data_IF_637794830740
#
_entry.id   IF_637794830740
#
_cell.length_a   1.000
_cell.length_b   1.000
_cell.length_c   1.000
_cell.angle_alpha   90.00
_cell.angle_beta   90.00
_cell.angle_gamma   90.00
#
_symmetry.space_group_name_H-M   'P 1'
#
loop_
_entity.id
_entity.type
_entity.pdbx_description
1 polymer ?
#
# COMPACT_ATOMS: atom_id res chain seq x y z
N UNK A 1 7.03 -33.38 15.03
CA UNK A 1 5.95 -32.31 15.59
C UNK A 1 6.71 -31.22 15.79
N UNK A 2 8.11 -30.47 15.80
CA UNK A 2 8.60 -29.29 15.62
C UNK A 2 8.03 -28.30 14.43
N UNK A 3 7.40 -28.26 13.27
CA UNK A 3 7.21 -28.26 12.09
C UNK A 3 5.46 -27.30 12.03
N UNK A 4 4.98 -28.34 12.87
CA UNK A 4 3.64 -27.54 13.29
C UNK A 4 3.31 -26.37 13.93
N UNK A 5 3.96 -26.46 14.92
CA UNK A 5 4.22 -25.21 15.92
C UNK A 5 4.69 -23.70 15.44
N UNK A 6 5.75 -24.20 14.01
CA UNK A 6 6.14 -22.40 14.32
C UNK A 6 5.62 -22.08 13.05
N UNK A 7 5.12 -22.71 12.41
CA UNK A 7 3.91 -22.27 11.40
C UNK A 7 2.44 -21.92 11.80
N UNK A 8 2.41 -22.37 13.11
CA UNK A 8 0.91 -21.83 13.69
C UNK A 8 1.46 -20.46 14.08
N UNK A 9 2.59 -20.25 14.80
CA UNK A 9 3.01 -19.09 15.99
C UNK A 9 2.83 -17.69 15.06
N UNK A 10 3.66 -17.92 13.21
CA UNK A 10 3.86 -16.93 12.40
C UNK A 10 2.16 -16.36 11.74
N UNK A 11 1.54 -17.02 11.94
CA UNK A 11 0.46 -16.97 10.99
C UNK A 11 -0.70 -16.19 12.27
N UNK A 12 -0.70 -16.70 13.84
CA UNK A 12 -1.27 -15.78 14.88
C UNK A 12 -0.69 -14.15 15.22
N UNK A 13 0.55 -14.66 14.98
CA UNK A 13 1.51 -13.19 14.61
C UNK A 13 0.94 -12.47 13.88
N UNK A 14 0.47 -12.59 12.12
CA UNK A 14 0.03 -11.68 11.79
C UNK A 14 -1.43 -11.36 11.56
N UNK A 15 -2.49 -12.50 12.10
CA UNK A 15 -3.41 -12.12 13.05
C UNK A 15 -3.50 -10.99 14.02
N UNK A 16 -2.69 -10.91 15.00
CA UNK A 16 -2.43 -10.20 16.45
C UNK A 16 -2.16 -9.06 15.56
N UNK A 17 -0.33 -8.61 14.84
CA UNK A 17 -0.73 -7.08 13.90
C UNK A 17 -1.50 -6.81 13.25
N UNK A 18 -2.58 -7.52 12.37
CA UNK A 18 -3.85 -7.21 11.75
C UNK A 18 -4.54 -6.39 12.45
N UNK A 19 -4.94 -6.77 13.83
CA UNK A 19 -6.06 -6.80 15.02
C UNK A 19 -5.41 -5.16 15.36
N UNK A 20 -4.33 -5.01 15.24
CA UNK A 20 -3.26 -3.95 16.17
C UNK A 20 -3.37 -2.66 15.04
N UNK A 21 -2.98 -3.21 13.58
CA UNK A 21 -3.59 -1.80 12.61
C UNK A 21 -4.71 -1.11 12.18
N UNK A 22 -5.59 -2.45 12.58
CA UNK A 22 -7.54 -1.80 12.08
C UNK A 22 -7.67 -1.26 13.77
N UNK A 23 -7.11 -1.76 15.22
CA UNK A 23 -7.05 -1.16 15.68
C UNK A 23 -6.42 0.48 16.27
N UNK A 24 -5.23 0.71 15.93
CA UNK A 24 -4.62 1.93 15.13
C UNK A 24 -5.03 2.71 14.19
N UNK A 25 -5.59 2.29 13.66
CA UNK A 25 -6.37 3.11 12.11
C UNK A 25 -7.91 3.63 12.42
N UNK A 26 -8.61 2.69 13.36
CA UNK A 26 -9.58 3.33 14.45
C UNK A 26 -9.63 4.20 15.06
N UNK A 27 -8.51 4.07 15.83
CA UNK A 27 -7.83 4.88 17.36
C UNK A 27 -7.57 6.56 16.35
N UNK A 28 -6.78 6.66 15.48
CA UNK A 28 -6.48 7.65 14.88
C UNK A 28 -8.05 8.07 13.90
N UNK A 29 -8.52 7.24 13.34
CA UNK A 29 -9.94 7.99 12.91
C UNK A 29 -10.63 9.02 14.23
N UNK A 30 -10.75 8.25 15.10
CA UNK A 30 -11.67 8.43 16.04
C UNK A 30 -11.01 10.13 17.00
N UNK A 31 -9.40 10.01 16.88
CA UNK A 31 -8.87 11.32 17.43
C UNK A 31 -9.19 12.53 16.43
N UNK A 32 -8.70 11.92 15.28
CA UNK A 32 -9.30 13.27 13.50
C UNK A 32 -10.69 13.67 13.96
N UNK A 33 -11.86 12.75 14.07
CA UNK A 33 -12.74 12.79 14.35
C UNK A 33 -13.33 14.07 15.47
N UNK A 34 -12.36 14.05 16.63
CA UNK A 34 -12.68 15.05 17.58
C UNK A 34 -12.25 16.69 17.44
N UNK A 35 -11.02 16.66 16.61
CA UNK A 35 -10.19 17.86 16.33
C UNK A 35 -10.64 18.94 15.11
N UNK A 36 -11.22 17.57 13.56
CA UNK A 36 -11.72 18.14 12.60
C UNK A 36 -13.07 18.55 12.15
N UNK A 37 -13.30 19.85 11.18
CA UNK A 37 -14.71 19.67 11.61
C UNK A 37 -15.53 18.87 10.58
N UNK A 38 -16.96 18.39 10.26
CA UNK A 38 -18.17 17.99 9.73
C UNK A 38 -17.46 17.70 8.16
N UNK A 39 -17.12 18.71 8.02
CA UNK A 39 -16.98 18.95 5.99
C UNK A 39 -15.82 18.41 5.98
N UNK A 40 -14.53 18.68 6.73
CA UNK A 40 -13.51 17.73 6.04
C UNK A 40 -13.25 16.47 6.57
N UNK A 41 -14.21 15.79 7.69
CA UNK A 41 -13.92 14.15 7.68
C UNK A 41 -14.76 14.00 6.28
N UNK A 42 -15.82 14.52 5.78
CA UNK A 42 -16.69 14.09 4.72
C UNK A 42 -15.75 14.20 3.68
N UNK A 43 -14.93 15.30 2.83
CA UNK A 43 -13.54 15.28 2.26
C UNK A 43 -12.55 13.68 2.21
N UNK A 44 -12.00 13.74 3.78
CA UNK A 44 -11.35 12.28 3.81
C UNK A 44 -12.03 11.16 3.65
N UNK A 45 -13.84 11.27 3.96
CA UNK A 45 -14.38 10.05 3.67
C UNK A 45 -14.14 9.23 2.14
N UNK A 46 -14.70 10.67 1.18
CA UNK A 46 -14.37 10.11 -0.47
C UNK A 46 -13.07 10.37 -1.08
N UNK A 47 -11.81 10.50 0.01
CA UNK A 47 -10.68 10.07 -0.88
C UNK A 47 -10.66 8.84 -0.13
N UNK A 48 -11.04 8.51 1.24
CA UNK A 48 -10.71 6.84 1.47
C UNK A 48 -11.34 6.22 0.32
N UNK A 49 -12.45 6.31 0.12
CA UNK A 49 -13.73 5.36 -0.85
C UNK A 49 -12.95 5.81 -1.82
N UNK A 50 -12.52 6.19 -2.78
CA UNK A 50 -11.52 6.28 -4.03
C UNK A 50 -10.66 6.01 -4.02
N UNK A 51 -9.65 5.77 -3.01
CA UNK A 51 -8.27 5.05 -2.65
C UNK A 51 -8.84 3.79 -2.34
N UNK A 52 -9.95 3.21 -1.89
CA UNK A 52 -9.83 1.61 -1.88
C UNK A 52 -10.03 0.93 -3.39
N UNK A 53 -11.19 1.66 -4.27
CA UNK A 53 -11.20 1.29 -5.10
C UNK A 53 -10.16 0.96 -5.86
N UNK A 54 -9.41 1.98 -5.55
CA UNK A 54 -8.31 1.98 -6.98
C UNK A 54 -7.45 1.11 -6.06
N UNK A 55 -6.77 0.89 -5.03
CA UNK A 55 -5.49 -0.05 -4.42
C UNK A 55 -6.25 -1.56 -4.64
N UNK A 56 -7.81 -1.95 -4.43
CA UNK A 56 -8.15 -3.41 -5.25
C UNK A 56 -8.27 -3.52 -6.44
N UNK A 57 -8.44 -2.46 -7.40
CA UNK A 57 -7.94 -2.57 -8.97
C UNK A 57 -6.85 -3.12 -9.00
N UNK A 58 -5.68 -2.36 -8.07
CA UNK A 58 -4.51 -2.27 -8.80
C UNK A 58 -3.81 -3.54 -7.92
N UNK A 59 -4.12 -4.41 -6.90
CA UNK A 59 -3.68 -4.86 -6.01
C UNK A 59 -4.14 -6.73 -6.17
N UNK A 60 -5.57 -6.50 -6.89
CA UNK A 60 -5.67 -7.78 -7.60
C UNK A 60 -5.36 -8.41 -8.53
N UNK A 61 -4.35 -7.70 -9.40
CA UNK A 61 -4.18 -8.47 -10.57
C UNK A 61 -2.68 -8.86 -10.90
N UNK A 62 -1.78 -8.12 -9.64
CA UNK A 62 -0.47 -8.60 -9.35
C UNK A 62 -0.14 -9.74 -8.31
N UNK A 63 -0.38 -9.77 -7.09
CA UNK A 63 0.24 -10.32 -5.84
C UNK A 63 -0.76 -11.40 -5.87
N UNK A 64 -1.91 -11.77 -6.35
CA UNK A 64 -2.89 -12.97 -6.87
C UNK A 64 -1.88 -13.85 -7.83
N UNK A 65 -1.63 -13.53 -8.66
CA UNK A 65 -0.58 -13.45 -10.19
C UNK A 65 0.59 -14.18 -9.27
N UNK A 66 1.84 -13.62 -8.25
CA UNK A 66 2.51 -14.13 -7.84
C UNK A 66 2.44 -15.19 -7.08
N UNK A 67 1.52 -15.29 -6.20
CA UNK A 67 1.41 -15.86 -5.07
C UNK A 67 0.96 -17.52 -5.72
N UNK A 68 0.03 -17.22 -6.53
CA UNK A 68 -0.29 -18.86 -7.27
C UNK A 68 -0.05 -19.36 -8.56
N UNK A 69 1.54 -19.04 -8.99
CA UNK A 69 2.28 -19.48 -10.03
C UNK A 69 3.67 -19.69 -9.28
N UNK A 70 3.44 -21.43 -9.74
CA UNK A 70 4.37 -22.03 -9.01
C UNK A 70 6.31 -21.81 -9.36
N UNK A 71 6.62 -22.37 -9.25
CA UNK A 71 8.62 -21.97 -10.15
C UNK A 71 8.47 -21.19 -11.45
N UNK A 72 7.96 -19.51 -10.64
CA UNK A 72 8.66 -18.35 -11.68
C UNK A 72 9.83 -18.47 -11.79
N UNK A 73 10.56 -18.47 -12.93
CA UNK A 73 11.76 -18.04 -12.77
C UNK A 73 11.81 -16.49 -12.64
N UNK A 74 13.29 -16.22 -12.92
CA UNK A 74 13.75 -14.59 -12.15
C UNK A 74 12.98 -13.79 -12.56
N UNK A 75 13.32 -14.03 -14.56
CA UNK A 75 12.98 -13.47 -15.39
C UNK A 75 11.10 -13.07 -15.39
N UNK A 76 10.49 -13.98 -15.11
CA UNK A 76 9.05 -13.86 -14.91
C UNK A 76 8.33 -13.29 -14.28
N UNK A 77 9.26 -13.00 -12.54
CA UNK A 77 9.05 -11.96 -11.59
C UNK A 77 9.71 -10.29 -11.71
N UNK A 78 10.65 -10.01 -12.62
CA UNK A 78 10.65 -8.93 -12.69
C UNK A 78 9.99 -8.45 -14.15
N UNK A 79 9.61 -9.14 -15.07
CA UNK A 79 8.53 -8.86 -15.77
C UNK A 79 7.29 -8.21 -15.03
N UNK A 80 6.58 -9.27 -14.14
CA UNK A 80 5.37 -9.02 -13.24
C UNK A 80 5.25 -7.72 -12.61
N UNK A 81 7.05 -7.51 -12.02
CA UNK A 81 7.20 -6.23 -11.50
C UNK A 81 7.20 -5.13 -11.92
N UNK A 82 7.42 -4.57 -13.14
CA UNK A 82 8.20 -4.03 -13.84
C UNK A 82 6.25 -3.51 -14.48
N UNK A 83 5.70 -4.47 -14.87
CA UNK A 83 4.64 -4.57 -15.18
C UNK A 83 3.43 -3.64 -14.12
N UNK A 84 3.69 -4.22 -12.89
CA UNK A 84 3.09 -3.46 -11.62
C UNK A 84 3.09 -1.67 -11.62
N UNK A 85 4.59 -1.43 -11.61
CA UNK A 85 5.31 -0.01 -11.62
C UNK A 85 4.42 0.80 -12.70
N UNK A 86 4.54 0.20 -14.01
CA UNK A 86 4.31 0.76 -14.75
C UNK A 86 2.73 0.90 -15.15
N UNK A 87 1.70 0.23 -14.63
CA UNK A 87 -0.08 0.62 -13.99
C UNK A 87 -0.12 1.23 -13.15
N UNK A 88 1.02 1.20 -11.89
CA UNK A 88 0.42 2.37 -10.57
C UNK A 88 1.33 3.27 -10.92
N UNK A 89 2.27 3.15 -12.33
CA UNK A 89 2.77 4.99 -12.60
C UNK A 89 1.49 5.44 -13.48
N UNK A 90 0.44 4.90 -14.23
CA UNK A 90 -0.41 5.24 -14.70
C UNK A 90 -1.68 5.82 -14.15
N UNK A 91 -1.67 4.53 -13.38
CA UNK A 91 -2.65 5.26 -11.82
C UNK A 91 -2.36 6.57 -11.63
N UNK A 92 -1.33 6.77 -10.82
CA UNK A 92 -0.66 7.86 -10.43
C UNK A 92 -0.98 9.57 -11.20
N UNK A 93 -0.67 9.24 -12.33
CA UNK A 93 -0.99 10.27 -13.65
C UNK A 93 -1.86 10.79 -13.95
N UNK A 94 -2.98 9.50 -13.66
CA UNK A 94 -4.23 9.83 -14.38
C UNK A 94 -5.20 10.48 -12.94
N UNK A 95 -4.96 9.78 -11.50
CA UNK A 95 -5.56 10.71 -10.33
C UNK A 95 -4.74 12.12 -10.23
N UNK A 96 -3.30 11.88 -10.47
CA UNK A 96 -2.92 14.01 -10.18
C UNK A 96 -3.60 14.52 -11.41
N UNK A 97 -3.58 14.57 -12.43
CA UNK A 97 -4.47 14.79 -13.33
C UNK A 97 -5.73 15.33 -13.40
N UNK A 98 -6.41 14.01 -12.24
CA UNK A 98 -7.96 14.20 -12.45
C UNK A 98 -8.18 14.69 -11.77
N UNK A 99 -7.46 14.95 -10.32
CA UNK A 99 -7.70 15.69 -9.13
C UNK A 99 -8.26 16.91 -9.69
N UNK A 100 -8.09 18.02 -10.31
CA UNK A 100 -8.35 19.16 -11.03
C UNK A 100 -9.64 19.10 -11.66
N UNK A 101 -9.77 18.07 -11.65
CA UNK A 101 -11.63 17.99 -12.44
C UNK A 101 -12.41 17.38 -11.70
N UNK A 102 -12.34 16.32 -10.50
CA UNK A 102 -12.50 15.62 -9.51
C UNK A 102 -13.03 17.35 -8.42
N UNK A 103 -12.03 17.87 -8.30
CA UNK A 103 -12.52 19.03 -7.33
C UNK A 103 -13.40 20.21 -7.91
N UNK A 104 -12.96 20.57 -9.29
CA UNK A 104 -13.75 21.77 -9.99
C UNK A 104 -15.60 20.71 -9.97
N UNK A 105 -15.98 19.63 -10.16
CA UNK A 105 -16.73 18.93 -9.85
C UNK A 105 -18.09 18.95 -8.97
N UNK A 106 -17.00 18.62 -7.38
CA UNK A 106 -17.31 18.96 -6.26
C UNK A 106 -17.33 19.96 -5.65
N UNK A 107 -17.20 21.32 -6.12
CA UNK A 107 -16.90 22.75 -5.69
C UNK A 107 -15.76 22.53 -4.46
N UNK A 108 -14.80 21.75 -4.18
CA UNK A 108 -14.17 21.61 -3.19
C UNK A 108 -12.68 21.95 -3.31
N UNK A 109 -12.02 22.67 -3.40
CA UNK A 109 -10.48 22.97 -3.79
C UNK A 109 -9.76 21.96 -3.18
N UNK A 110 -10.38 21.74 -1.73
CA UNK A 110 -8.78 21.06 -0.65
C UNK A 110 -9.36 19.47 -0.84
N UNK A 111 -10.09 18.85 -1.93
CA UNK A 111 -10.07 17.81 -2.23
C UNK A 111 -9.15 17.33 -3.34
N UNK A 112 -8.64 18.67 -4.46
CA UNK A 112 -7.62 18.68 -5.51
C UNK A 112 -6.04 18.15 -4.79
N UNK A 113 -5.76 19.21 -3.96
CA UNK A 113 -4.52 18.72 -3.22
C UNK A 113 -4.15 17.43 -2.05
N UNK A 114 -5.79 16.80 -1.81
CA UNK A 114 -5.91 15.33 -0.95
C UNK A 114 -5.57 14.45 -2.13
N UNK A 115 -6.48 14.43 -3.33
CA UNK A 115 -6.29 13.38 -4.12
C UNK A 115 -4.82 13.39 -5.24
N UNK A 116 -4.18 14.39 -4.98
CA UNK A 116 -2.94 14.67 -5.15
C UNK A 116 -1.77 14.18 -4.40
N UNK A 117 -2.29 14.60 -3.43
CA UNK A 117 -0.75 13.79 -2.30
C UNK A 117 -1.11 12.29 -2.33
N UNK A 118 -2.40 12.17 -2.17
CA UNK A 118 -2.90 10.53 -2.45
C UNK A 118 -2.41 9.86 -3.42
N UNK A 119 -2.36 10.31 -4.40
CA UNK A 119 -1.61 9.47 -5.98
C UNK A 119 -0.38 9.17 -5.48
N UNK A 120 0.38 9.98 -4.84
CA UNK A 120 1.70 9.25 -4.92
C UNK A 120 1.72 8.63 -4.03
N UNK A 121 1.15 7.63 -2.96
CA UNK A 121 0.90 6.44 -2.72
C UNK A 121 1.39 5.36 -3.59
N UNK A 122 1.06 5.60 -4.93
CA UNK A 122 0.62 4.19 -6.06
C UNK A 122 2.07 4.24 -6.75
N UNK A 123 2.62 4.97 -6.31
CA UNK A 123 4.36 5.32 -6.72
C UNK A 123 5.58 4.63 -5.57
N UNK A 124 4.67 4.48 -4.28
CA UNK A 124 5.67 3.84 -3.16
C UNK A 124 5.37 2.57 -2.58
N UNK A 125 3.77 2.28 -2.84
CA UNK A 125 2.90 0.99 -2.36
C UNK A 125 3.53 0.09 -3.49
N UNK A 126 3.56 -0.11 -4.44
CA UNK A 126 3.98 -1.62 -5.64
C UNK A 126 5.20 -2.03 -5.24
N UNK A 127 6.40 -1.33 -4.73
CA UNK A 127 7.53 -1.61 -4.75
C UNK A 127 8.00 -2.53 -3.39
N UNK A 128 6.57 -2.10 -2.39
CA UNK A 128 6.62 -2.99 -1.36
C UNK A 128 5.78 -4.33 -1.65
N UNK A 129 4.67 -3.93 -2.09
CA UNK A 129 4.04 -5.04 -2.05
C UNK A 129 4.48 -6.12 -2.86
N UNK A 130 5.30 -6.52 -4.26
CA UNK A 130 5.79 -7.10 -4.65
C UNK A 130 7.02 -7.88 -3.32
N UNK A 131 7.64 -7.63 -2.63
CA UNK A 131 8.28 -8.08 -1.30
C UNK A 131 7.44 -8.77 -0.76
N UNK A 132 6.38 -7.71 -0.43
CA UNK A 132 5.48 -8.20 0.62
C UNK A 132 4.60 -9.76 0.18
N UNK A 133 4.70 -9.73 -1.19
CA UNK A 133 3.94 -11.23 -1.67
C UNK A 133 5.06 -12.25 -1.73
N UNK A 134 6.42 -11.92 -1.48
CA UNK A 134 7.04 -12.99 -1.86
C UNK A 134 7.50 -13.71 -0.64
N UNK A 135 7.25 -12.62 0.38
CA UNK A 135 7.48 -13.15 1.98
C UNK A 135 6.35 -13.92 2.64
N UNK A 136 4.99 -13.42 1.70
CA UNK A 136 3.91 -14.32 2.33
C UNK A 136 3.66 -15.58 1.79
N UNK A 137 4.18 -16.06 0.05
CA UNK A 137 4.92 -17.36 -0.53
C UNK A 137 6.05 -17.92 0.35
N UNK A 138 6.87 -17.40 1.09
CA UNK A 138 8.03 -18.10 2.26
C UNK A 138 7.43 -17.81 3.05
N UNK A 139 5.98 -17.51 3.90
CA UNK A 139 5.32 -18.19 4.68
C UNK A 139 6.10 -17.25 6.33
N UNK A 140 6.71 -15.88 5.51
CA UNK A 140 7.40 -15.15 6.81
C UNK A 140 6.62 -14.32 7.16
N UNK A 141 4.95 -14.68 7.61
CA UNK A 141 4.23 -13.92 8.90
C UNK A 141 4.80 -13.01 9.42
N UNK A 142 5.70 -13.40 10.05
CA UNK A 142 6.33 -12.80 11.29
C UNK A 142 7.31 -11.47 11.37
N UNK A 143 7.49 -11.49 9.80
CA UNK A 143 8.00 -10.23 9.58
C UNK A 143 7.07 -8.82 8.84
N UNK A 144 6.77 -9.60 8.44
CA UNK A 144 5.00 -8.59 7.33
C UNK A 144 4.45 -8.54 8.65
N UNK A 145 4.27 -9.26 9.47
CA UNK A 145 3.32 -8.28 10.80
C UNK A 145 4.17 -7.32 11.79
N UNK A 146 5.82 -6.89 11.92
CA UNK A 146 5.99 -6.79 12.60
C UNK A 146 6.44 -5.47 11.79
N UNK A 147 7.02 -5.30 10.07
CA UNK A 147 6.65 -3.89 9.26
C UNK A 147 5.66 -3.24 9.60
N UNK A 148 4.15 -3.99 9.40
CA UNK A 148 3.04 -3.39 9.60
C UNK A 148 2.87 -2.75 11.08
N UNK A 149 3.54 -3.13 12.30
CA UNK A 149 3.25 -2.22 13.26
C UNK A 149 3.85 -1.84 13.38
N UNK A 150 5.14 -1.66 13.47
CA UNK A 150 6.57 -0.31 13.56
C UNK A 150 5.96 0.63 12.17
N UNK A 151 5.87 0.68 11.07
CA UNK A 151 4.92 1.77 10.06
C UNK A 151 3.92 2.15 10.52
N UNK A 152 2.88 1.23 11.04
CA UNK A 152 1.10 2.46 11.62
C UNK A 152 1.59 3.08 12.83
N UNK A 153 2.56 2.23 13.82
CA UNK A 153 3.01 3.75 14.97
C UNK A 153 3.62 4.61 14.83
N UNK A 154 4.82 4.57 13.76
CA UNK A 154 5.10 5.72 12.96
C UNK A 154 4.51 6.46 12.50
N UNK A 155 3.77 5.86 11.68
CA UNK A 155 2.09 6.81 10.67
C UNK A 155 1.04 7.43 11.84
N UNK A 156 1.11 7.03 12.91
CA UNK A 156 0.33 7.62 13.99
C UNK A 156 1.25 8.74 14.32
N UNK A 157 2.78 8.66 14.71
CA UNK A 157 2.99 9.66 15.47
C UNK A 157 3.46 11.09 14.78
N UNK A 158 3.83 10.52 13.62
CA UNK A 158 3.62 11.94 11.95
C UNK A 158 2.40 12.46 12.12
N UNK A 159 1.21 11.59 11.86
CA UNK A 159 -0.12 12.52 11.92
C UNK A 159 -0.38 13.27 13.29
N UNK A 160 0.09 13.18 14.78
CA UNK A 160 0.15 13.47 16.01
C UNK A 160 0.85 14.73 15.93
N UNK A 161 1.67 14.41 15.15
CA UNK A 161 3.15 15.16 15.25
C UNK A 161 2.43 17.12 14.18
N UNK A 162 1.66 16.20 12.79
CA UNK A 162 1.57 17.26 11.94
C UNK A 162 -0.18 17.97 12.33
N UNK A 163 -1.08 17.04 13.31
CA UNK A 163 -1.86 17.95 13.94
C UNK A 163 -1.79 18.74 15.25
N UNK A 164 -0.51 18.55 15.65
CA UNK A 164 0.07 19.84 16.36
C UNK A 164 0.61 21.04 15.70
N UNK A 165 0.81 20.55 14.71
CA UNK A 165 1.69 22.21 13.61
C UNK A 165 0.58 22.83 13.33
N UNK A 166 -0.43 21.91 12.04
CA UNK A 166 -1.72 22.61 11.62
C UNK A 166 -2.76 21.52 11.56
N UNK A 167 -3.85 21.95 12.59
CA UNK A 167 -5.06 20.94 12.40
C UNK A 167 -5.51 21.07 11.25
N UNK A 168 -5.62 19.88 10.31
CA UNK A 168 -5.79 20.25 8.75
C UNK A 168 -6.62 19.24 8.44
N UNK A 169 -7.17 18.42 7.10
CA UNK A 169 -7.44 17.04 7.25
C UNK A 169 -6.27 16.59 6.10
N UNK A 170 -5.27 17.30 6.28
CA UNK A 170 -3.93 16.91 5.19
C UNK A 170 -2.73 16.18 6.66
N UNK A 171 -3.26 15.63 7.74
CA UNK A 171 -2.49 15.29 8.80
C UNK A 171 -3.00 13.65 8.33
N UNK A 172 -4.16 13.53 7.59
CA UNK A 172 -4.62 12.40 8.03
C UNK A 172 -3.57 11.44 6.42
N UNK A 173 -3.06 12.36 5.45
CA UNK A 173 -2.47 12.05 4.36
C UNK A 173 -1.41 11.85 4.46
N UNK A 174 -0.53 12.78 5.61
CA UNK A 174 0.56 12.55 5.79
C UNK A 174 0.96 11.57 6.49
N UNK A 175 0.44 11.24 7.89
CA UNK A 175 0.23 9.73 8.38
C UNK A 175 0.19 8.84 7.30
N UNK A 176 -0.54 8.59 6.32
CA UNK A 176 -0.49 7.66 5.49
C UNK A 176 0.68 7.46 4.64
N UNK A 177 0.98 8.46 4.34
CA UNK A 177 2.25 8.92 3.31
C UNK A 177 3.22 8.20 4.05
N UNK A 178 3.21 8.55 5.38
CA UNK A 178 4.45 7.90 6.11
C UNK A 178 4.40 6.37 6.42
N UNK A 179 3.26 5.92 7.07
CA UNK A 179 3.25 4.36 6.43
C UNK A 179 3.52 3.89 5.61
N UNK A 180 2.97 4.08 4.43
CA UNK A 180 3.31 3.72 2.91
C UNK A 180 5.07 3.94 3.08
N UNK A 181 5.51 5.18 3.09
CA UNK A 181 6.82 5.01 2.97
C UNK A 181 7.72 3.91 3.85
N UNK A 182 7.30 4.10 5.02
CA UNK A 182 8.49 3.08 6.42
C UNK A 182 7.54 1.85 5.36
N UNK A 183 6.75 1.43 5.32
CA UNK A 183 6.39 -0.23 5.03
C UNK A 183 7.18 -0.71 4.00
N UNK A 184 7.37 0.57 2.55
CA UNK A 184 8.22 0.38 1.88
C UNK A 184 9.80 0.12 1.37
N UNK A 185 9.81 0.79 2.36
CA UNK A 185 11.45 0.71 2.53
C UNK A 185 11.87 -0.05 3.60
N UNK A 186 11.19 -1.21 4.84
CA UNK A 186 11.07 -2.20 5.42
C UNK A 186 11.44 -3.23 4.45
N UNK A 187 9.76 -3.31 3.48
CA UNK A 187 9.81 -4.56 2.90
C UNK A 187 11.10 -4.63 1.71
N UNK A 188 11.47 -3.36 1.61
CA UNK A 188 12.75 -3.42 0.47
C UNK A 188 14.08 -3.81 1.05
N UNK A 189 14.56 -3.48 2.04
CA UNK A 189 15.40 -3.65 3.19
C UNK A 189 15.61 -5.54 3.29
N UNK A 190 14.16 -5.76 3.94
CA UNK A 190 14.09 -7.41 4.06
C UNK A 190 13.97 -8.04 2.52
N UNK A 191 13.35 -7.47 1.43
CA UNK A 191 13.31 -8.05 0.08
C UNK A 191 14.53 -8.32 -0.55
N UNK A 192 15.59 -7.31 -0.54
CA UNK A 192 16.97 -7.27 -0.75
C UNK A 192 17.84 -8.38 -1.11
N UNK A 193 17.54 -8.99 -0.46
CA UNK A 193 18.32 -10.73 -0.28
C UNK A 193 17.72 -11.75 -0.63
N UNK A 194 16.27 -11.58 -1.07
CA UNK A 194 15.43 -12.79 -1.58
C UNK A 194 15.39 -12.46 -3.42
N UNK A 195 15.24 -10.74 -3.82
CA UNK A 195 14.77 -10.49 -5.31
C UNK A 195 15.83 -9.10 -5.30
N UNK A 196 16.41 -9.58 -6.61
CA UNK A 196 17.25 -8.01 -7.42
C UNK A 196 16.00 -8.04 -8.52
N UNK A 197 16.19 -6.68 -9.14
CA UNK A 197 15.26 -6.95 -10.02
C UNK A 197 16.37 -6.77 -11.17
N UNK A 198 16.30 -7.59 -12.22
CA UNK A 198 17.03 -7.65 -13.51
C UNK A 198 16.28 -6.80 -14.75
N UNK A 199 16.97 -6.26 -15.17
CA UNK A 199 16.31 -4.95 -16.36
C UNK A 199 16.37 -5.78 -17.82
N UNK A 200 15.49 -6.47 -18.00
CA UNK A 200 15.00 -6.84 -19.35
C UNK A 200 13.45 -6.71 -19.08
N UNK A 201 12.86 -5.95 -19.98
CA UNK A 201 11.61 -5.83 -20.30
C UNK A 201 11.34 -6.12 -21.55
N UNK A 202 10.02 -7.65 -22.01
CA UNK A 202 9.46 -7.75 -23.03
C UNK A 202 8.12 -7.85 -23.10
N UNK A 203 7.27 -7.04 -23.55
CA UNK A 203 6.32 -7.29 -23.97
C UNK A 203 5.56 -8.47 -24.48
N UNK A 204 6.01 -9.12 -25.54
CA UNK A 204 5.81 -10.18 -26.17
C UNK A 204 5.89 -11.22 -25.24
N UNK A 205 6.50 -11.71 -23.81
CA UNK A 205 6.24 -12.06 -22.70
C UNK A 205 5.42 -12.14 -21.88
N UNK A 206 5.24 -10.81 -21.29
CA UNK A 206 4.19 -10.35 -20.30
C UNK A 206 2.80 -10.85 -20.41
N UNK A 207 2.20 -10.31 -21.54
CA UNK A 207 1.44 -11.44 -22.15
C UNK A 207 0.79 -12.89 -22.18
N UNK A 208 1.97 -13.25 -22.48
CA UNK A 208 1.87 -14.92 -22.43
C UNK A 208 2.21 -15.45 -20.95
N UNK A 209 2.55 -14.88 -20.02
CA UNK A 209 2.98 -15.02 -18.59
C UNK A 209 1.28 -14.83 -17.82
N UNK A 210 0.72 -13.20 -18.19
CA UNK A 210 -0.28 -13.06 -17.60
C UNK A 210 -1.86 -14.27 -18.15
N UNK A 211 -1.55 -14.42 -19.62
CA UNK A 211 -2.36 -15.59 -20.02
C UNK A 211 -1.96 -17.37 -19.65
N UNK A 212 -0.99 -17.27 -19.09
CA UNK A 212 -1.24 -19.04 -18.24
C UNK A 212 -1.10 -18.48 -16.45
N UNK A 213 -1.53 -17.44 -16.25
CA UNK A 213 -1.90 -17.06 -14.93
C UNK A 213 -3.11 -17.19 -14.27
N UNK A 214 -3.68 -16.65 -15.77
CA UNK A 214 -5.02 -16.09 -15.13
C UNK A 214 -5.77 -17.31 -15.12
#
# INVERSE_FOLDING_TARGET
MAIRERSFTGAKWSILSSIKVIGIGVLQLSLLAQILQANELNLLAVAIVGLLIIDTLADRGFSNALIRSGSLSVRDQSMLYWGNMLLSLVIFAVLFIGSDLVSSYLQQPELAIMLEMVSVVFIIIPQGQHYRAIMQREKQYTRIAFTETISVLFGLGVTLFTVWLTPSVLCAIWGYLAIASVRMLIYCYYGRESFQPEYRFNLKEYSRIRARIG
#
